data_IF_015021985472
#
_entry.id   IF_015021985472
#
_cell.length_a   1.000
_cell.length_b   1.000
_cell.length_c   1.000
_cell.angle_alpha   90.00
_cell.angle_beta   90.00
_cell.angle_gamma   90.00
#
_symmetry.space_group_name_H-M   'P 1'
#
loop_
_entity.id
_entity.type
_entity.pdbx_description
1 polymer ?
#
# COMPACT_ATOMS: atom_id res chain seq x y z
N UNK A 1 7.88 -10.73 -6.93
CA UNK A 1 8.15 -10.40 -5.49
C UNK A 1 8.95 -8.86 -5.44
N UNK A 2 9.80 -8.87 -6.60
CA UNK A 2 10.67 -7.91 -6.55
C UNK A 2 11.53 -6.59 -5.45
N UNK A 3 9.86 -6.41 -5.84
CA UNK A 3 9.49 -4.69 -5.59
C UNK A 3 9.03 -4.79 -3.90
N UNK A 4 8.32 -5.76 -3.44
CA UNK A 4 7.80 -5.65 -2.29
C UNK A 4 8.40 -5.22 -0.77
N UNK A 5 9.89 -5.49 -0.91
CA UNK A 5 10.49 -5.39 0.01
C UNK A 5 10.66 -4.14 0.17
N UNK A 6 11.34 -3.82 -1.18
CA UNK A 6 11.23 -2.12 -0.91
C UNK A 6 9.83 -1.47 -0.65
N UNK A 7 8.95 -1.30 -1.17
CA UNK A 7 7.74 -0.92 -1.16
C UNK A 7 7.63 -0.77 0.83
N UNK A 8 7.87 -1.76 1.49
CA UNK A 8 7.84 -1.90 2.78
C UNK A 8 9.23 -0.87 3.42
N UNK A 9 10.24 -0.67 2.94
CA UNK A 9 11.15 -0.88 3.46
C UNK A 9 11.19 1.14 3.47
N UNK A 10 10.34 1.42 2.57
CA UNK A 10 10.59 2.85 2.12
C UNK A 10 8.62 3.19 2.85
N UNK A 11 8.00 2.49 3.46
CA UNK A 11 7.34 2.92 4.25
C UNK A 11 5.75 3.11 3.13
N UNK A 12 5.53 2.41 2.23
CA UNK A 12 4.48 2.82 1.15
C UNK A 12 3.08 1.92 1.15
N UNK A 13 3.26 0.60 1.95
CA UNK A 13 2.23 -0.30 1.74
C UNK A 13 2.60 -1.28 3.32
N UNK A 14 0.55 -1.24 3.68
CA UNK A 14 0.14 -1.62 4.95
C UNK A 14 0.09 -3.20 4.88
N UNK A 15 -0.84 -3.37 3.20
CA UNK A 15 -1.33 -4.63 3.36
C UNK A 15 -0.59 -5.38 1.75
N UNK A 16 -0.14 -6.26 1.66
CA UNK A 16 0.12 -6.85 0.83
C UNK A 16 -0.67 -8.26 0.55
N UNK A 17 -1.00 -8.67 -0.77
CA UNK A 17 -1.87 -9.54 -1.34
C UNK A 17 -1.45 -9.75 -2.92
N UNK A 18 -2.33 -11.04 -3.25
CA UNK A 18 -2.26 -11.26 -4.66
C UNK A 18 -3.52 -10.48 -5.56
N UNK A 19 -3.51 -10.65 -6.75
CA UNK A 19 -4.49 -10.99 -7.38
C UNK A 19 -4.85 -11.70 -8.29
N UNK A 20 -5.14 -11.43 -10.11
CA UNK A 20 -5.40 -12.83 -11.38
C UNK A 20 -4.14 -12.64 -11.08
N UNK A 21 -3.29 -14.61 -11.04
CA UNK A 21 -2.19 -14.73 -11.40
C UNK A 21 -1.37 -15.02 -10.02
N UNK A 22 -1.89 -14.64 -8.96
CA UNK A 22 -0.85 -14.85 -7.94
C UNK A 22 -1.30 -16.09 -7.26
N UNK A 23 -0.15 -16.92 -6.78
CA UNK A 23 -0.28 -18.42 -6.08
C UNK A 23 0.18 -18.20 -4.97
N UNK A 24 0.12 -19.13 -4.52
CA UNK A 24 0.50 -19.21 -2.65
C UNK A 24 1.89 -19.02 -2.21
N UNK A 25 2.61 -19.45 -3.42
CA UNK A 25 4.23 -19.64 -3.48
C UNK A 25 4.37 -17.95 -3.62
N UNK A 26 3.81 -16.80 -4.36
CA UNK A 26 3.78 -15.56 -4.17
C UNK A 26 3.48 -14.97 -3.13
N UNK A 27 2.55 -15.28 -2.71
CA UNK A 27 1.74 -15.06 -1.36
C UNK A 27 3.23 -15.07 -0.11
N UNK A 28 3.42 -16.40 0.20
CA UNK A 28 4.79 -16.60 0.51
C UNK A 28 5.92 -16.00 0.84
N UNK A 29 6.00 -15.60 -0.41
CA UNK A 29 7.45 -15.06 -0.96
C UNK A 29 7.18 -13.91 -0.47
N UNK A 30 6.09 -12.71 -0.46
CA UNK A 30 6.14 -11.41 0.09
C UNK A 30 6.06 -11.66 1.28
N UNK A 31 5.00 -12.29 2.29
CA UNK A 31 5.53 -12.52 3.60
C UNK A 31 6.64 -12.68 4.15
N UNK A 32 7.35 -13.41 3.78
CA UNK A 32 8.62 -13.48 4.44
C UNK A 32 9.86 -12.30 3.96
N UNK A 33 9.54 -11.55 2.56
CA UNK A 33 10.19 -10.33 2.27
C UNK A 33 10.04 -9.25 3.10
N UNK A 34 8.79 -9.35 3.77
CA UNK A 34 8.63 -8.02 4.49
C UNK A 34 8.45 -8.63 6.15
N UNK A 35 8.91 -9.83 6.54
CA UNK A 35 8.98 -10.11 8.12
C UNK A 35 9.65 -9.30 8.96
N UNK A 36 9.22 -8.96 9.78
CA UNK A 36 9.73 -8.21 11.15
C UNK A 36 9.69 -6.84 10.77
N UNK A 37 9.51 -6.13 9.64
CA UNK A 37 9.07 -4.86 9.07
C UNK A 37 8.46 -4.05 10.02
N UNK A 38 8.16 -2.70 10.39
CA UNK A 38 7.03 -2.29 11.15
C UNK A 38 5.87 -2.00 10.02
N UNK A 39 4.88 -1.58 10.86
CA UNK A 39 3.73 -1.01 9.94
C UNK A 39 3.78 0.09 9.44
N UNK A 40 3.65 0.61 8.42
CA UNK A 40 3.51 2.20 7.94
C UNK A 40 2.61 3.35 8.69
N UNK A 41 2.93 4.45 9.50
CA UNK A 41 2.35 5.21 10.46
C UNK A 41 0.96 5.55 8.98
N UNK A 42 0.25 5.52 9.49
CA UNK A 42 -1.28 6.32 8.55
C UNK A 42 -0.92 8.12 9.24
N UNK A 43 -1.28 8.84 7.79
CA UNK A 43 -1.47 9.61 7.70
C UNK A 43 -3.06 10.12 8.05
N UNK A 44 -2.97 11.15 8.68
CA UNK A 44 -4.42 12.14 9.30
C UNK A 44 -4.46 13.39 8.59
N UNK A 45 -5.26 13.14 7.50
CA UNK A 45 -6.03 13.88 6.53
C UNK A 45 -6.77 14.53 7.17
N UNK A 46 -7.07 16.14 6.48
CA UNK A 46 -8.05 16.84 6.99
C UNK A 46 -9.33 16.32 6.30
N UNK A 47 -10.60 16.78 6.86
CA UNK A 47 -12.20 15.85 7.10
C UNK A 47 -12.81 16.71 5.74
N UNK A 48 -11.84 16.63 4.68
CA UNK A 48 -12.57 17.65 3.04
C UNK A 48 -12.96 16.33 2.28
N UNK A 49 -13.76 16.82 0.91
CA UNK A 49 -14.53 15.77 0.35
C UNK A 49 -13.33 16.04 -0.73
N UNK A 50 -12.44 15.32 -0.81
CA UNK A 50 -11.90 14.40 -2.22
C UNK A 50 -11.93 13.87 -2.84
N UNK A 51 -12.29 13.91 -4.34
CA UNK A 51 -12.46 13.12 -5.33
C UNK A 51 -11.36 12.62 -6.25
N UNK A 52 -11.02 12.17 -6.58
CA UNK A 52 -10.84 11.01 -7.71
C UNK A 52 -11.13 11.76 -9.37
N UNK A 53 -10.18 11.46 -10.36
CA UNK A 53 -10.50 11.78 -11.62
C UNK A 53 -9.41 12.38 -12.63
N UNK A 54 -9.52 13.31 -13.70
CA UNK A 54 -8.65 13.53 -14.15
C UNK A 54 -7.73 14.61 -13.23
N UNK A 55 -7.96 15.40 -12.82
CA UNK A 55 -7.02 16.37 -11.94
C UNK A 55 -7.88 15.63 -10.51
N UNK A 56 -6.95 16.11 -9.78
CA UNK A 56 -7.75 16.56 -7.97
C UNK A 56 -8.92 17.34 -7.50
N UNK A 57 -9.71 16.74 -6.98
CA UNK A 57 -10.78 18.07 -6.90
C UNK A 57 -10.80 17.71 -5.38
N UNK A 58 -10.44 19.25 -4.27
CA UNK A 58 -11.03 19.22 -3.26
C UNK A 58 -12.62 20.25 -3.41
N UNK A 59 -13.45 19.59 -2.65
CA UNK A 59 -14.65 20.38 -2.22
C UNK A 59 -14.62 21.25 -1.92
N UNK A 60 -14.74 22.58 -1.90
CA UNK A 60 -14.95 23.83 -1.19
C UNK A 60 -16.15 23.86 -0.22
N UNK A 61 -16.12 24.38 1.10
CA UNK A 61 -17.06 24.47 1.89
C UNK A 61 -18.23 24.88 1.52
#
# INVERSE_FOLDING_TARGET
>A
AGLVKEWADHGQVNILGGCCGSTPAHIAAMAQAVQGLPAREMAVPETVTCLAGLEPFIMAA
#
